data_IF_294848179437
#
_entry.id   IF_294848179437
#
_cell.length_a   1.000
_cell.length_b   1.000
_cell.length_c   1.000
_cell.angle_alpha   90.00
_cell.angle_beta   90.00
_cell.angle_gamma   90.00
#
_symmetry.space_group_name_H-M   'P 1'
#
loop_
_entity.id
_entity.type
_entity.pdbx_description
1 polymer ?
#
# COMPACT_ATOMS: atom_id res chain seq x y z
N UNK A 1 9.71 -33.37 -15.88
CA UNK A 1 10.76 -32.64 -14.75
C UNK A 1 11.24 -31.99 -15.67
N UNK A 2 11.05 -30.24 -14.73
CA UNK A 2 11.29 -28.98 -15.19
C UNK A 2 13.00 -29.09 -15.01
N UNK A 3 13.87 -28.59 -16.39
CA UNK A 3 15.11 -28.97 -16.08
C UNK A 3 15.62 -27.85 -15.31
N UNK A 4 17.01 -28.02 -14.78
CA UNK A 4 17.70 -27.35 -13.30
C UNK A 4 18.25 -25.80 -14.33
N UNK A 5 18.15 -25.53 -15.62
CA UNK A 5 18.33 -24.42 -16.26
C UNK A 5 17.02 -23.45 -16.59
N UNK A 6 16.05 -24.07 -16.56
CA UNK A 6 14.47 -23.39 -16.65
C UNK A 6 14.15 -22.50 -15.06
N UNK A 7 14.53 -23.13 -14.66
CA UNK A 7 14.30 -22.35 -12.92
C UNK A 7 15.59 -21.47 -12.76
N UNK A 8 16.65 -21.55 -12.57
CA UNK A 8 17.85 -20.35 -12.45
C UNK A 8 17.25 -19.10 -13.85
N UNK A 9 17.32 -19.44 -14.72
CA UNK A 9 16.99 -18.49 -15.52
C UNK A 9 15.47 -17.78 -15.40
N UNK A 10 14.47 -18.15 -14.95
CA UNK A 10 13.21 -17.36 -14.09
C UNK A 10 13.94 -17.01 -12.64
N UNK A 11 14.39 -17.26 -11.43
CA UNK A 11 15.21 -16.78 -10.28
C UNK A 11 15.88 -15.55 -11.08
N UNK A 12 17.00 -15.44 -12.27
CA UNK A 12 17.65 -14.59 -12.60
C UNK A 12 16.58 -13.12 -13.00
N UNK A 13 15.56 -13.62 -13.71
CA UNK A 13 14.75 -12.28 -14.77
C UNK A 13 13.95 -11.40 -13.36
N UNK A 14 13.10 -12.85 -12.20
CA UNK A 14 12.82 -12.17 -11.25
C UNK A 14 13.74 -10.88 -10.22
N UNK A 15 14.99 -11.54 -10.29
CA UNK A 15 15.86 -10.45 -9.52
C UNK A 15 15.94 -9.19 -10.25
N UNK A 16 16.09 -9.20 -11.37
CA UNK A 16 16.32 -8.17 -12.23
C UNK A 16 15.29 -7.36 -12.06
N UNK A 17 14.23 -7.96 -12.29
CA UNK A 17 13.08 -7.45 -11.92
C UNK A 17 12.42 -6.66 -10.72
N UNK A 18 12.74 -7.24 -9.96
CA UNK A 18 12.62 -6.79 -8.30
C UNK A 18 13.70 -5.33 -8.24
N UNK A 19 14.93 -5.52 -8.67
CA UNK A 19 16.05 -4.78 -9.00
C UNK A 19 15.69 -3.58 -9.48
N UNK A 20 15.39 -3.32 -10.73
CA UNK A 20 14.63 -2.55 -11.20
C UNK A 20 13.42 -1.50 -10.81
N UNK A 21 12.87 -2.44 -10.18
CA UNK A 21 11.51 -2.08 -8.55
C UNK A 21 12.16 -1.08 -8.08
N UNK A 22 13.37 -1.70 -7.21
CA UNK A 22 13.97 -0.83 -6.30
C UNK A 22 14.38 0.64 -6.49
N UNK A 23 15.46 0.44 -7.77
CA UNK A 23 15.80 1.25 -8.43
C UNK A 23 14.82 2.49 -8.26
N UNK A 24 13.64 2.37 -8.46
CA UNK A 24 12.33 3.04 -9.14
C UNK A 24 11.99 4.08 -7.63
N UNK A 25 12.05 3.17 -6.53
CA UNK A 25 11.34 3.44 -5.40
C UNK A 25 12.58 4.33 -4.65
N UNK A 26 13.76 4.28 -4.62
CA UNK A 26 15.12 4.96 -4.31
C UNK A 26 15.07 6.05 -5.30
N UNK A 27 15.24 6.09 -6.51
CA UNK A 27 14.52 7.23 -7.35
C UNK A 27 13.52 8.36 -7.01
N UNK A 28 12.46 8.09 -6.40
CA UNK A 28 11.12 8.56 -5.59
C UNK A 28 12.28 8.81 -4.48
N UNK A 29 12.98 8.51 -3.28
CA UNK A 29 13.43 8.96 -2.36
C UNK A 29 14.59 9.89 -2.90
N UNK A 30 15.37 9.84 -3.89
CA UNK A 30 16.16 10.85 -4.48
C UNK A 30 16.03 12.08 -4.98
N UNK A 31 14.29 12.77 -5.60
CA UNK A 31 13.57 13.31 -5.90
C UNK A 31 13.45 13.62 -4.85
N UNK A 32 12.60 13.22 -4.10
CA UNK A 32 12.21 13.70 -2.44
C UNK A 32 13.01 14.47 -1.73
N UNK A 33 14.48 14.06 -1.12
CA UNK A 33 15.59 14.82 -0.92
C UNK A 33 15.86 16.05 -1.98
N UNK A 34 15.63 15.97 -3.45
CA UNK A 34 16.27 17.12 -4.08
C UNK A 34 15.01 18.45 -3.81
N UNK A 35 14.01 17.99 -3.93
CA UNK A 35 12.94 18.94 -3.93
C UNK A 35 12.19 19.12 -2.61
N UNK A 36 12.69 18.51 -1.51
CA UNK A 36 12.26 19.04 -0.23
C UNK A 36 10.54 18.91 0.16
N UNK A 37 10.46 19.80 0.76
CA UNK A 37 8.92 20.77 0.92
C UNK A 37 8.42 20.91 -0.11
N UNK A 38 9.27 21.35 -1.49
CA UNK A 38 8.21 21.20 -2.94
C UNK A 38 7.87 20.18 -3.54
N UNK A 39 8.18 18.78 -2.80
CA UNK A 39 7.91 17.45 -3.15
C UNK A 39 6.45 17.65 -3.03
N UNK A 40 5.93 18.04 -2.07
CA UNK A 40 4.31 17.81 -1.60
C UNK A 40 3.23 18.87 -2.27
N UNK A 41 3.85 19.81 -3.19
CA UNK A 41 3.35 21.00 -4.27
C UNK A 41 3.61 20.81 -5.23
N UNK A 42 4.26 20.20 -5.72
CA UNK A 42 4.11 19.85 -7.20
C UNK A 42 3.72 18.35 -8.14
N UNK A 43 2.83 17.92 -7.05
CA UNK A 43 2.17 16.60 -7.23
C UNK A 43 2.01 15.81 -7.23
N UNK A 44 3.75 15.00 -7.04
CA UNK A 44 4.26 14.21 -6.74
C UNK A 44 4.39 13.31 -5.95
N UNK A 45 3.64 13.70 -4.18
CA UNK A 45 3.54 13.54 -3.08
C UNK A 45 2.67 12.23 -3.28
N UNK A 46 1.55 12.26 -3.85
CA UNK A 46 -0.08 11.74 -3.66
C UNK A 46 0.02 10.33 -4.42
N UNK A 47 1.12 10.71 -5.57
CA UNK A 47 1.74 9.53 -6.54
C UNK A 47 2.51 8.42 -5.87
N UNK A 48 3.61 9.23 -5.27
CA UNK A 48 4.60 8.23 -4.54
C UNK A 48 3.65 7.41 -2.92
N UNK A 49 3.15 8.25 -2.77
CA UNK A 49 2.63 7.91 -0.89
C UNK A 49 1.74 6.71 -1.20
N UNK A 50 0.77 6.49 -2.37
CA UNK A 50 0.32 5.27 -2.81
C UNK A 50 1.12 4.37 -2.89
N UNK A 51 2.14 4.58 -3.91
CA UNK A 51 2.92 3.51 -4.56
C UNK A 51 3.64 2.97 -3.43
N UNK A 52 4.61 3.64 -2.67
CA UNK A 52 5.06 3.47 -1.65
C UNK A 52 4.39 2.45 -0.39
N UNK A 53 2.96 3.22 -0.18
CA UNK A 53 1.99 1.94 0.55
C UNK A 53 1.85 1.23 0.49
N UNK A 54 1.45 0.89 -1.16
CA UNK A 54 1.37 -0.62 -2.29
C UNK A 54 2.16 -1.52 -2.10
N UNK A 55 3.79 -1.05 -1.80
CA UNK A 55 4.89 -1.66 -1.95
C UNK A 55 5.56 -2.61 -0.63
N UNK A 56 4.70 -2.02 0.71
CA UNK A 56 4.61 -2.62 2.00
C UNK A 56 4.01 -4.25 1.74
N UNK A 57 3.30 -4.60 1.16
CA UNK A 57 2.90 -5.70 0.70
C UNK A 57 3.17 -6.52 0.10
N UNK A 58 4.40 -6.31 -0.99
CA UNK A 58 5.38 -6.73 -1.70
C UNK A 58 5.85 -7.64 -1.62
N UNK A 59 5.41 -9.05 -2.31
CA UNK A 59 6.22 -10.26 -1.88
C UNK A 59 7.77 -10.23 -1.81
N UNK A 60 8.43 -9.40 -2.21
CA UNK A 60 9.94 -9.41 -2.73
C UNK A 60 10.02 -8.53 -1.23
N UNK A 61 11.42 -8.97 -0.35
CA UNK A 61 11.23 -8.47 1.04
C UNK A 61 12.18 -7.10 1.12
N UNK A 62 12.78 -7.14 -0.26
CA UNK A 62 13.85 -6.18 -0.54
C UNK A 62 13.16 -4.79 -0.94
N UNK A 63 12.17 -4.88 -1.82
CA UNK A 63 11.62 -4.08 -2.51
C UNK A 63 10.62 -3.51 -1.24
N UNK A 64 9.94 -4.17 -0.04
CA UNK A 64 8.99 -3.62 0.76
C UNK A 64 10.15 -3.16 1.97
N UNK A 65 11.30 -3.35 1.98
CA UNK A 65 12.11 -2.60 3.12
C UNK A 65 12.72 -1.05 2.50
N UNK A 66 12.27 -1.31 1.19
CA UNK A 66 13.06 -0.08 0.14
C UNK A 66 12.02 1.10 0.28
N UNK A 67 10.94 0.20 0.33
CA UNK A 67 9.91 1.08 0.42
C UNK A 67 9.05 2.20 1.87
N UNK A 68 9.24 0.92 2.57
CA UNK A 68 9.55 1.69 3.97
C UNK A 68 10.94 2.39 4.58
N UNK A 69 12.13 2.24 4.00
CA UNK A 69 12.91 3.06 4.04
C UNK A 69 12.67 4.38 3.55
N UNK A 70 12.11 4.31 2.29
CA UNK A 70 11.63 5.80 1.34
C UNK A 70 10.54 6.52 1.95
N UNK A 71 9.50 5.79 2.71
CA UNK A 71 8.54 6.62 3.58
C UNK A 71 9.22 7.26 4.69
N UNK A 72 10.02 6.66 5.29
CA UNK A 72 11.37 7.56 6.15
C UNK A 72 11.65 8.15 5.83
N UNK A 73 12.61 8.65 4.89
CA UNK A 73 12.90 9.68 3.79
C UNK A 73 12.25 10.67 3.34
N UNK A 74 10.96 10.45 2.77
CA UNK A 74 9.91 11.33 2.21
C UNK A 74 9.07 11.99 3.44
N UNK A 75 8.98 11.48 4.72
CA UNK A 75 8.66 11.86 5.57
C UNK A 75 9.29 13.41 6.14
N UNK A 76 10.87 12.64 6.17
CA UNK A 76 11.94 13.86 6.65
C UNK A 76 12.19 14.98 5.96
N UNK A 77 12.20 14.32 4.75
CA UNK A 77 12.37 15.97 3.61
C UNK A 77 11.30 16.51 3.32
N UNK A 78 10.25 16.07 3.50
CA UNK A 78 9.43 17.38 3.14
C UNK A 78 8.64 17.60 4.52
N UNK A 79 9.16 17.34 5.82
CA UNK A 79 8.84 17.97 6.76
C UNK A 79 8.06 17.67 7.98
N UNK A 80 7.68 16.42 7.80
CA UNK A 80 6.71 15.55 8.67
C UNK A 80 7.37 14.62 9.80
N UNK A 81 7.32 14.35 10.67
CA UNK A 81 7.70 14.10 11.92
C UNK A 81 7.99 12.64 12.18
N UNK A 82 6.82 12.04 11.48
CA UNK A 82 7.25 10.44 11.83
C UNK A 82 6.53 10.29 9.69
N UNK A 83 6.13 8.89 9.44
CA UNK A 83 5.60 8.77 8.70
C UNK A 83 3.85 8.31 8.96
N UNK A 84 3.82 8.44 10.31
CA UNK A 84 2.36 8.51 10.67
C UNK A 84 1.90 10.04 10.65
N UNK A 85 2.59 11.04 10.72
CA UNK A 85 1.93 12.21 10.58
C UNK A 85 2.36 12.35 8.92
N UNK A 86 3.06 12.04 8.00
CA UNK A 86 2.74 12.27 6.20
C UNK A 86 1.10 11.59 6.38
N UNK A 87 1.12 9.74 6.58
CA UNK A 87 0.03 9.24 6.07
C UNK A 87 -1.46 9.74 6.72
N UNK A 88 -1.07 10.44 8.20
CA UNK A 88 -2.32 10.88 8.41
C UNK A 88 -2.86 12.78 7.93
N UNK A 89 -1.71 13.26 7.77
CA UNK A 89 -2.32 14.65 6.45
C UNK A 89 -2.47 14.10 5.57
N UNK A 90 -2.58 13.30 5.06
CA UNK A 90 -2.57 12.95 3.58
C UNK A 90 -3.73 11.94 3.35
N UNK A 91 -4.68 11.71 4.14
CA UNK A 91 -5.39 10.44 4.77
C UNK A 91 -6.47 10.38 3.56
N UNK A 92 -7.08 11.53 3.30
CA UNK A 92 -8.26 11.67 2.19
C UNK A 92 -7.81 11.12 1.32
N UNK A 93 -6.40 11.86 0.43
CA UNK A 93 -6.19 11.39 -0.65
C UNK A 93 -5.84 9.58 -0.67
N UNK A 94 -5.23 9.01 0.08
CA UNK A 94 -5.12 7.81 0.45
C UNK A 94 -5.94 6.72 0.26
N UNK A 95 -7.11 7.09 0.84
CA UNK A 95 -8.42 6.56 1.30
C UNK A 95 -8.98 6.73 -0.21
N UNK A 96 -9.24 7.95 -0.80
CA UNK A 96 -9.73 7.80 -1.91
C UNK A 96 -9.27 7.56 -3.05
N UNK A 97 -7.72 6.89 -2.97
CA UNK A 97 -7.40 6.15 -4.03
C UNK A 97 -7.57 4.47 -3.83
N UNK A 98 -7.68 4.16 -2.07
CA UNK A 98 -7.98 2.97 -2.07
C UNK A 98 -10.05 2.91 -2.84
N UNK A 99 -10.71 3.69 -2.38
CA UNK A 99 -11.94 3.66 -3.15
C UNK A 99 -12.08 3.49 -4.32
N UNK A 100 -10.91 4.19 -5.35
CA UNK A 100 -11.14 4.25 -6.86
C UNK A 100 -10.84 3.16 -6.85
N UNK A 101 -9.80 2.28 -6.27
CA UNK A 101 -9.28 1.14 -6.85
C UNK A 101 -10.54 -0.31 -6.31
N UNK A 102 -11.06 -0.08 -5.59
CA UNK A 102 -11.85 -0.86 -4.86
C UNK A 102 -13.31 -1.11 -5.53
N UNK A 103 -13.62 0.18 -6.65
CA UNK A 103 -14.14 -0.28 -7.81
C UNK A 103 -13.89 -1.12 -8.61
N UNK A 104 -12.73 -1.34 -8.68
CA UNK A 104 -11.95 -2.53 -9.27
C UNK A 104 -11.69 -3.73 -9.38
N UNK A 105 -12.00 -4.47 -8.42
CA UNK A 105 -11.36 -5.16 -7.89
C UNK A 105 -10.92 -6.12 -8.28
N UNK A 106 -11.45 -6.93 -9.88
CA UNK A 106 -10.82 -7.49 -10.74
C UNK A 106 -9.57 -7.29 -11.51
N UNK A 107 -9.18 -6.01 -11.37
CA UNK A 107 -7.98 -6.04 -12.11
C UNK A 107 -6.63 -5.20 -10.97
N UNK A 108 -7.96 -4.96 -9.57
CA UNK A 108 -7.21 -4.69 -8.45
C UNK A 108 -7.23 -5.66 -6.80
N UNK A 109 -7.13 -6.76 -7.25
CA UNK A 109 -7.44 -8.13 -6.25
C UNK A 109 -6.41 -7.48 -4.70
N UNK A 110 -5.36 -6.43 -5.00
CA UNK A 110 -4.30 -6.59 -3.79
C UNK A 110 -4.93 -5.22 -3.24
N UNK A 111 -5.71 -4.54 -3.70
CA UNK A 111 -6.35 -3.37 -2.87
C UNK A 111 -6.28 -3.96 -1.09
N UNK A 112 -7.46 -4.92 -0.86
CA UNK A 112 -7.41 -5.07 0.67
C UNK A 112 -6.73 -5.32 1.35
N UNK A 113 -5.30 -5.75 0.96
CA UNK A 113 -4.11 -5.93 1.43
C UNK A 113 -3.66 -4.82 2.06
N UNK A 114 -3.24 -4.08 0.98
CA UNK A 114 -3.39 -2.36 0.79
C UNK A 114 -3.79 -1.55 2.51
N UNK A 115 -5.00 -1.55 1.95
CA UNK A 115 -5.79 -1.18 3.42
C UNK A 115 -5.47 -1.88 4.76
N UNK A 116 -5.73 -3.34 4.47
CA UNK A 116 -5.16 -3.94 6.25
C UNK A 116 -3.91 -3.39 6.30
N UNK A 117 -2.89 -3.13 5.48
CA UNK A 117 -1.52 -2.99 5.34
C UNK A 117 -1.33 -1.55 6.20
N UNK A 118 -2.47 -0.35 6.07
CA UNK A 118 -2.42 1.09 6.07
C UNK A 118 -3.18 0.77 7.57
N UNK A 119 -3.70 0.10 7.71
CA UNK A 119 -4.64 0.29 9.19
C UNK A 119 -3.49 -0.08 9.94
N UNK A 120 -2.85 -1.33 10.08
CA UNK A 120 -1.80 -1.77 10.56
C UNK A 120 -0.36 -1.09 10.98
N UNK A 121 -0.10 -0.85 9.57
CA UNK A 121 1.01 -0.42 9.97
C UNK A 121 1.76 1.13 10.84
N UNK A 122 0.57 1.95 10.71
CA UNK A 122 0.52 3.46 11.16
C UNK A 122 -0.73 3.41 12.42
N UNK A 123 -1.10 2.11 12.46
CA UNK A 123 -2.50 2.36 13.28
C UNK A 123 -3.18 3.47 14.11
N UNK A 124 -3.42 4.29 12.22
CA UNK A 124 -3.98 6.06 12.36
C UNK A 124 -5.37 5.61 12.56
N UNK A 125 -5.93 4.46 12.57
CA UNK A 125 -7.59 3.70 12.19
C UNK A 125 -8.67 4.94 12.84
N UNK A 126 -8.21 4.72 14.46
CA UNK A 126 -8.91 5.88 15.58
C UNK A 126 -9.45 7.34 14.38
N UNK A 127 -8.22 7.94 14.15
CA UNK A 127 -7.84 9.20 13.37
C UNK A 127 -8.46 9.52 12.28
N UNK A 128 -8.45 8.63 11.51
CA UNK A 128 -9.09 8.64 10.06
C UNK A 128 -10.44 7.53 9.77
N UNK A 129 -11.38 7.45 10.81
CA UNK A 129 -12.19 6.47 11.41
C UNK A 129 -13.77 6.91 10.18
N UNK A 130 -13.60 8.52 10.55
CA UNK A 130 -14.56 9.55 9.47
C UNK A 130 -14.76 9.20 7.83
N UNK A 131 -13.39 8.76 7.75
CA UNK A 131 -13.20 8.64 6.37
C UNK A 131 -13.28 7.39 5.68
N UNK A 132 -13.43 6.27 6.52
CA UNK A 132 -13.32 5.13 6.83
C UNK A 132 -14.85 3.82 6.32
N UNK A 133 -16.11 4.96 6.60
CA UNK A 133 -17.35 4.94 6.40
C UNK A 133 -17.69 4.01 4.13
N UNK A 134 -16.67 4.92 3.29
CA UNK A 134 -16.91 4.37 1.98
C UNK A 134 -16.10 2.88 1.90
N UNK A 135 -14.83 3.02 2.29
CA UNK A 135 -14.43 1.25 1.74
C UNK A 135 -14.93 0.14 2.75
N UNK A 136 -15.15 0.74 4.05
CA UNK A 136 -15.88 -0.15 4.73
C UNK A 136 -17.18 -0.57 4.49
N UNK A 137 -17.87 0.01 3.87
CA UNK A 137 -19.29 -0.13 3.39
C UNK A 137 -18.74 -1.45 1.98
N UNK A 138 -17.74 -0.88 1.17
CA UNK A 138 -17.23 -1.83 0.17
C UNK A 138 -16.96 -3.08 0.71
N UNK A 139 -16.33 -3.63 1.49
CA UNK A 139 -15.84 -4.56 2.27
C UNK A 139 -16.90 -5.32 2.69
N UNK A 140 -17.67 -4.47 3.43
CA UNK A 140 -18.84 -5.53 3.88
C UNK A 140 -20.12 -5.96 2.56
N UNK A 141 -20.13 -5.63 1.42
CA UNK A 141 -20.67 -5.62 0.69
C UNK A 141 -19.95 -6.87 -0.03
N UNK A 142 -18.66 -6.65 -0.26
CA UNK A 142 -17.70 -8.23 -1.12
C UNK A 142 -17.66 -9.41 0.31
N UNK A 143 -17.85 -9.14 1.32
CA UNK A 143 -18.09 -10.34 2.32
C UNK A 143 -19.62 -10.92 2.29
N UNK A 144 -20.33 -10.69 1.40
CA UNK A 144 -21.98 -10.71 0.80
C UNK A 144 -22.10 -12.22 0.56
N UNK A 145 -22.73 -13.03 0.74
CA UNK A 145 -22.48 -14.77 0.53
C UNK A 145 -22.21 -14.22 -1.31
N UNK A 146 -23.19 -13.66 -1.60
CA UNK A 146 -23.27 -13.68 -3.71
C UNK A 146 -21.41 -13.51 -3.73
N UNK A 147 -21.46 -12.06 -3.62
CA UNK A 147 -19.66 -12.01 -3.79
C UNK A 147 -18.67 -12.06 -3.18
N UNK A 148 -18.96 -13.16 -1.89
CA UNK A 148 -17.86 -14.32 -1.72
C UNK A 148 -18.11 -15.87 -2.66
N UNK A 149 -19.19 -16.18 -3.12
CA UNK A 149 -18.93 -16.96 -4.37
C UNK A 149 -18.71 -16.74 -5.83
N UNK A 150 -18.54 -15.21 -6.05
CA UNK A 150 -18.00 -14.53 -7.37
C UNK A 150 -16.14 -14.31 -7.28
N UNK A 151 -16.02 -13.79 -5.94
CA UNK A 151 -14.67 -13.72 -5.61
C UNK A 151 -14.21 -14.61 -4.35
N UNK A 152 -13.85 -15.52 -4.61
CA UNK A 152 -13.85 -16.59 -3.09
C UNK A 152 -11.99 -16.60 -2.80
N UNK A 153 -11.35 -16.22 -3.75
CA UNK A 153 -9.91 -15.68 -3.27
C UNK A 153 -9.86 -14.39 -2.56
N UNK A 154 -10.94 -13.43 -2.41
CA UNK A 154 -10.85 -12.13 -2.16
C UNK A 154 -11.14 -12.04 -0.42
N UNK A 155 -12.25 -12.81 0.13
CA UNK A 155 -12.70 -13.08 1.25
C UNK A 155 -11.62 -13.01 2.33
N UNK A 156 -10.67 -13.63 2.39
CA UNK A 156 -8.99 -13.91 3.29
C UNK A 156 -8.66 -12.31 3.25
N UNK A 157 -7.96 -11.59 2.10
CA UNK A 157 -8.16 -10.20 2.58
C UNK A 157 -9.18 -9.34 2.45
N UNK A 158 -10.25 -9.23 2.97
CA UNK A 158 -11.11 -8.51 3.38
C UNK A 158 -11.40 -8.58 5.02
N UNK A 159 -11.32 -10.37 5.24
CA UNK A 159 -11.73 -10.37 7.01
C UNK A 159 -10.22 -10.26 7.10
N UNK A 160 -9.19 -9.67 6.63
CA UNK A 160 -7.89 -9.22 7.33
C UNK A 160 -8.41 -7.85 7.62
N UNK A 161 -8.81 -6.94 6.40
CA UNK A 161 -9.12 -5.79 6.92
C UNK A 161 -10.28 -5.58 7.78
N UNK A 162 -11.24 -6.04 7.87
CA UNK A 162 -11.86 -6.19 9.15
C UNK A 162 -11.08 -6.25 10.33
N UNK A 163 -10.47 -7.26 10.47
CA UNK A 163 -9.64 -7.45 11.68
C UNK A 163 -8.60 -6.33 12.21
N UNK A 164 -8.31 -6.08 11.43
CA UNK A 164 -6.84 -4.72 11.66
C UNK A 164 -7.43 -3.89 11.88
N UNK A 165 -9.12 -3.26 11.22
CA UNK A 165 -9.69 -2.03 11.67
C UNK A 165 -10.22 -2.71 13.41
N UNK A 166 -10.75 -3.91 13.55
CA UNK A 166 -11.04 -4.13 15.17
C UNK A 166 -9.89 -3.76 15.94
N UNK A 167 -8.88 -4.45 15.78
CA UNK A 167 -7.35 -4.11 16.75
C UNK A 167 -7.39 -2.75 16.56
N UNK A 168 -7.14 -1.79 15.66
CA UNK A 168 -7.05 -0.59 15.74
C UNK A 168 -7.85 0.53 16.27
N UNK A 169 -8.77 0.01 16.53
CA UNK A 169 -9.92 0.48 17.41
C UNK A 169 -10.04 0.49 18.58
N UNK A 170 -9.69 -1.03 19.16
CA UNK A 170 -9.91 -1.23 20.45
C UNK A 170 -8.70 -0.58 21.49
N UNK A 171 -7.38 -0.17 21.02
CA UNK A 171 -6.11 -0.21 21.66
C UNK A 171 -6.01 1.49 21.30
#
# INVERSE_FOLDING_TARGET
MPSAGEDDISLHFFRDTAMLHQVIIEGIGIFSICLGKYFSSCGFLHSSLYLLLENLISSNGEVRSTSDAILHVLSSSSGYPTVRNLVLENADYVIDSICRQLRHLDLNPHVPNVLAAILSYIGIAHEILPLLEEPMHKVSLELEILRRHQHPNLTGPFLKVTSELCISTLC
#
